data_IF_093887995188
#
_entry.id   IF_093887995188
#
_cell.length_a   1.000
_cell.length_b   1.000
_cell.length_c   1.000
_cell.angle_alpha   90.00
_cell.angle_beta   90.00
_cell.angle_gamma   90.00
#
_symmetry.space_group_name_H-M   'P 1'
#
loop_
_entity.id
_entity.type
_entity.pdbx_description
1 polymer ?
#
# COMPACT_ATOMS: atom_id res chain seq x y z
N UNK A 1 -29.07 -34.67 3.13
CA UNK A 1 -29.38 -35.22 4.45
C UNK A 1 -28.05 -34.54 5.54
N UNK A 2 -27.88 -33.17 5.49
CA UNK A 2 -27.79 -32.31 6.77
C UNK A 2 -27.37 -33.22 7.94
N UNK A 3 -26.21 -32.84 8.53
CA UNK A 3 -25.76 -33.08 9.82
C UNK A 3 -26.11 -32.00 10.38
N UNK A 4 -26.76 -31.75 11.68
CA UNK A 4 -27.33 -30.52 12.21
C UNK A 4 -26.06 -30.01 12.91
N UNK A 5 -26.88 -28.72 13.28
CA UNK A 5 -26.56 -27.77 14.31
C UNK A 5 -27.04 -27.54 15.61
N UNK A 6 -26.55 -28.31 16.64
CA UNK A 6 -26.92 -28.37 18.06
C UNK A 6 -25.86 -28.95 18.87
N UNK A 7 -25.20 -28.38 19.98
CA UNK A 7 -24.09 -28.63 21.13
C UNK A 7 -22.78 -29.18 20.75
N UNK A 8 -21.95 -27.10 20.64
CA UNK A 8 -21.00 -27.24 21.48
C UNK A 8 -21.06 -25.88 21.85
N UNK A 9 -21.79 -26.30 23.55
CA UNK A 9 -21.80 -25.83 24.89
C UNK A 9 -20.32 -26.33 25.61
N UNK A 10 -18.61 -25.39 25.03
CA UNK A 10 -18.04 -25.85 26.31
C UNK A 10 -17.34 -24.40 26.53
N UNK A 11 -16.95 -24.23 27.78
CA UNK A 11 -16.58 -22.68 28.46
C UNK A 11 -15.12 -23.08 28.18
N UNK A 12 -14.52 -23.52 27.37
CA UNK A 12 -13.23 -22.97 27.03
C UNK A 12 -12.34 -23.02 25.45
N UNK A 13 -13.51 -22.29 24.74
CA UNK A 13 -13.32 -22.03 23.38
C UNK A 13 -13.81 -20.80 23.26
N UNK A 14 -13.92 -19.91 24.38
CA UNK A 14 -14.12 -18.46 24.04
C UNK A 14 -12.77 -17.38 24.36
N UNK A 15 -12.55 -17.90 24.81
CA UNK A 15 -10.67 -17.14 24.54
C UNK A 15 -9.85 -17.66 23.45
N UNK A 16 -10.66 -18.17 22.49
CA UNK A 16 -10.39 -17.91 20.61
C UNK A 16 -10.73 -16.81 19.76
N UNK A 17 -11.05 -15.73 20.70
CA UNK A 17 -11.18 -14.28 20.51
C UNK A 17 -9.65 -13.80 20.17
N UNK A 18 -9.14 -14.81 18.86
CA UNK A 18 -7.86 -13.95 18.28
C UNK A 18 -8.53 -12.51 18.31
N UNK A 19 -7.56 -11.58 19.10
CA UNK A 19 -7.09 -9.96 18.63
C UNK A 19 -6.70 -9.88 17.10
N UNK A 20 -7.87 -10.06 16.30
CA UNK A 20 -7.26 -9.53 15.27
C UNK A 20 -6.38 -8.45 15.37
N UNK A 21 -5.30 -8.20 14.74
CA UNK A 21 -4.97 -6.70 14.78
C UNK A 21 -5.52 -5.94 14.16
N UNK A 22 -6.36 -4.67 14.86
CA UNK A 22 -6.90 -4.05 13.69
C UNK A 22 -6.09 -2.67 13.38
N UNK A 23 -5.71 -3.65 12.36
CA UNK A 23 -4.85 -3.05 10.99
C UNK A 23 -5.32 -1.39 10.68
N UNK A 24 -5.51 -0.39 11.31
CA UNK A 24 -5.96 0.78 10.75
C UNK A 24 -5.51 0.85 10.08
N UNK A 25 -5.91 1.53 8.42
CA UNK A 25 -5.88 0.88 7.21
C UNK A 25 -4.69 3.13 7.43
N UNK A 26 -4.01 2.71 6.44
CA UNK A 26 -3.59 4.34 6.45
C UNK A 26 -3.84 5.08 5.40
N UNK A 27 -4.94 5.94 5.80
CA UNK A 27 -5.19 6.94 4.44
C UNK A 27 -4.57 8.21 4.49
N UNK A 28 -4.36 8.88 3.48
CA UNK A 28 -4.04 9.77 3.04
C UNK A 28 -4.52 10.75 1.88
N UNK A 29 -4.91 11.56 1.77
CA UNK A 29 -5.88 12.72 1.16
C UNK A 29 -5.42 12.94 -0.43
N UNK A 30 -6.36 12.56 -1.00
CA UNK A 30 -5.99 13.53 -2.69
C UNK A 30 -5.37 14.24 -3.36
N UNK A 31 -5.46 15.39 -2.33
CA UNK A 31 -4.80 16.27 -2.55
C UNK A 31 -4.58 17.36 -1.44
N UNK A 32 -3.13 18.12 -1.10
CA UNK A 32 -2.54 18.15 0.35
C UNK A 32 -1.77 19.73 -0.28
N UNK A 33 -1.85 20.69 0.42
CA UNK A 33 -1.22 22.14 0.38
C UNK A 33 0.24 21.58 1.01
N UNK A 34 1.49 21.85 0.01
CA UNK A 34 2.79 21.66 0.52
C UNK A 34 3.36 22.82 -0.13
N UNK A 35 4.62 23.14 0.47
CA UNK A 35 5.97 23.94 -0.19
C UNK A 35 6.17 23.31 -1.66
N UNK A 36 5.79 24.06 -2.95
CA UNK A 36 6.33 24.09 -4.07
C UNK A 36 8.08 24.70 -4.16
N UNK A 37 8.98 23.63 -4.69
CA UNK A 37 10.19 23.93 -5.01
C UNK A 37 10.40 25.41 -6.00
N UNK A 38 9.30 24.94 -6.80
CA UNK A 38 9.86 25.52 -8.26
C UNK A 38 9.12 27.04 -8.25
N UNK A 39 7.86 26.93 -7.36
CA UNK A 39 6.81 28.56 -7.49
C UNK A 39 7.30 28.87 -6.28
N UNK A 40 8.16 28.40 -5.17
CA UNK A 40 8.90 28.98 -3.84
C UNK A 40 7.24 29.12 -3.04
N UNK A 41 6.09 28.74 -2.94
CA UNK A 41 4.94 29.28 -2.32
C UNK A 41 4.47 27.72 -1.93
N UNK A 42 3.64 27.82 -1.15
CA UNK A 42 3.01 26.61 -0.62
C UNK A 42 1.29 26.71 -1.78
N UNK A 43 1.36 25.52 -3.07
CA UNK A 43 0.34 25.57 -3.34
C UNK A 43 -0.60 23.80 -3.24
N UNK A 44 -1.80 24.21 -3.68
CA UNK A 44 -2.28 22.44 -3.89
C UNK A 44 -1.48 21.63 -4.88
N UNK A 45 -1.00 20.38 -4.09
CA UNK A 45 -0.38 19.39 -4.59
C UNK A 45 -1.47 18.04 -4.72
N UNK A 46 -1.74 17.60 -6.08
CA UNK A 46 -2.22 16.11 -6.40
C UNK A 46 -1.70 14.92 -5.93
N UNK A 47 -2.07 14.22 -4.70
CA UNK A 47 -1.47 12.93 -4.50
C UNK A 47 -1.70 11.70 -5.22
N UNK A 48 -0.43 11.30 -5.52
CA UNK A 48 -0.84 9.89 -6.67
C UNK A 48 0.03 8.62 -6.07
N UNK A 49 -0.21 7.37 -5.87
CA UNK A 49 1.26 6.40 -5.73
C UNK A 49 2.01 6.50 -6.95
N UNK A 50 3.23 6.02 -6.60
CA UNK A 50 4.05 6.15 -7.25
C UNK A 50 4.09 4.64 -7.33
N UNK A 51 4.38 4.14 -9.02
CA UNK A 51 4.52 3.03 -9.93
C UNK A 51 5.40 2.89 -10.01
N UNK A 52 6.58 1.73 -10.37
CA UNK A 52 7.71 1.77 -11.24
C UNK A 52 7.12 1.26 -12.49
N UNK A 53 8.01 2.11 -13.52
CA UNK A 53 8.04 1.96 -14.95
C UNK A 53 8.91 0.95 -14.94
N UNK A 54 8.00 0.06 -16.47
CA UNK A 54 9.10 -0.67 -17.19
C UNK A 54 11.07 -0.60 -17.39
N UNK A 55 11.15 -1.74 -16.98
CA UNK A 55 12.65 -1.71 -17.20
C UNK A 55 13.43 -1.52 -18.68
N UNK A 56 14.58 -0.16 -19.20
CA UNK A 56 14.58 -0.38 -20.34
C UNK A 56 15.67 -1.38 -20.39
N UNK A 57 15.34 -1.72 -21.98
CA UNK A 57 16.77 -2.83 -21.98
C UNK A 57 18.27 -1.93 -23.25
N UNK A 58 18.00 -0.93 -23.21
CA UNK A 58 19.15 0.06 -23.55
C UNK A 58 19.98 0.22 -22.62
N UNK A 59 19.66 0.40 -21.24
CA UNK A 59 20.63 0.98 -19.95
C UNK A 59 21.59 0.22 -19.85
N UNK A 60 22.87 0.45 -19.91
CA UNK A 60 24.04 0.13 -19.54
C UNK A 60 23.98 -1.36 -18.61
N UNK A 61 23.42 -1.11 -18.03
CA UNK A 61 23.47 -2.49 -17.07
C UNK A 61 22.42 -3.27 -17.59
N UNK A 62 21.67 -3.67 -18.85
CA UNK A 62 21.05 -4.73 -18.72
C UNK A 62 21.71 -5.01 -20.19
N UNK A 63 22.60 -3.87 -20.83
CA UNK A 63 23.33 -4.59 -22.13
C UNK A 63 24.08 -5.23 -21.80
N UNK A 64 24.75 -5.10 -20.75
CA UNK A 64 26.21 -5.57 -20.12
C UNK A 64 25.64 -7.21 -19.35
N UNK A 65 24.49 -6.96 -18.68
CA UNK A 65 23.84 -8.38 -18.03
C UNK A 65 23.57 -9.56 -19.64
N UNK A 66 22.92 -9.18 -20.51
CA UNK A 66 22.96 -9.65 -21.60
C UNK A 66 23.45 -10.48 -22.25
N UNK A 67 24.65 -9.40 -22.86
CA UNK A 67 26.13 -9.53 -23.28
C UNK A 67 26.80 -10.50 -22.48
N UNK A 68 26.84 -11.09 -20.96
CA UNK A 68 27.35 -11.53 -20.05
C UNK A 68 26.36 -12.72 -20.32
N UNK A 69 25.05 -12.96 -20.51
CA UNK A 69 24.05 -14.11 -20.06
C UNK A 69 24.09 -14.76 -21.71
N UNK A 70 24.57 -14.29 -22.82
CA UNK A 70 24.84 -14.90 -23.68
C UNK A 70 25.59 -16.14 -24.18
N UNK A 71 25.37 -17.30 -24.46
CA UNK A 71 27.02 -18.56 -24.65
C UNK A 71 26.12 -19.63 -23.81
N UNK A 72 27.06 -20.56 -23.30
CA UNK A 72 27.07 -21.56 -22.36
C UNK A 72 27.36 -21.44 -21.17
N UNK A 73 27.07 -21.55 -20.10
CA UNK A 73 27.53 -20.98 -18.64
C UNK A 73 26.33 -20.81 -17.68
N UNK A 74 24.99 -21.49 -18.35
CA UNK A 74 23.59 -20.75 -16.86
C UNK A 74 23.93 -19.39 -16.73
N UNK A 75 23.29 -19.53 -15.10
CA UNK A 75 23.03 -17.99 -14.69
C UNK A 75 23.87 -17.75 -14.06
N UNK A 76 24.78 -16.42 -14.75
CA UNK A 76 25.46 -15.56 -14.68
C UNK A 76 25.57 -14.32 -13.15
N UNK A 77 24.99 -14.17 -12.88
CA UNK A 77 24.47 -13.11 -11.71
C UNK A 77 23.07 -13.56 -10.90
N UNK A 78 23.79 -13.93 -9.30
CA UNK A 78 22.80 -14.28 -8.29
C UNK A 78 21.91 -13.84 -8.09
N UNK A 79 20.46 -14.63 -7.76
CA UNK A 79 18.98 -14.41 -7.93
C UNK A 79 19.09 -14.20 -6.46
N UNK A 80 18.06 -13.78 -5.69
CA UNK A 80 17.70 -13.50 -4.39
C UNK A 80 16.71 -13.67 -3.90
N UNK A 81 17.23 -15.30 -3.59
CA UNK A 81 15.85 -15.91 -3.05
C UNK A 81 15.11 -15.70 -1.70
N UNK A 82 16.04 -15.34 -0.79
CA UNK A 82 15.76 -15.23 0.81
C UNK A 82 15.04 -13.73 1.13
N UNK A 83 13.37 -13.37 0.68
CA UNK A 83 12.65 -12.20 0.86
C UNK A 83 12.26 -12.44 2.20
N UNK A 84 12.61 -11.25 2.93
CA UNK A 84 12.42 -11.59 4.59
C UNK A 84 11.26 -10.30 4.49
N UNK A 85 11.31 -9.13 3.68
CA UNK A 85 10.54 -8.13 4.11
C UNK A 85 8.81 -8.14 3.49
N UNK A 86 7.33 -8.10 3.87
CA UNK A 86 6.37 -8.58 3.16
C UNK A 86 5.83 -7.03 2.83
N UNK A 87 6.01 -5.98 3.16
CA UNK A 87 5.82 -4.51 2.78
C UNK A 87 6.94 -3.53 1.58
N UNK A 88 6.35 -2.72 1.69
CA UNK A 88 7.04 -1.80 0.64
C UNK A 88 7.28 -0.64 1.57
N UNK A 89 8.25 0.10 1.02
CA UNK A 89 7.76 1.68 1.74
C UNK A 89 7.23 2.58 0.35
N UNK A 90 6.13 2.77 0.78
CA UNK A 90 4.74 3.67 -0.18
C UNK A 90 5.65 4.90 -0.85
N UNK A 91 5.76 5.12 -1.80
CA UNK A 91 5.89 7.11 -2.03
C UNK A 91 4.90 7.58 -3.34
N UNK A 92 4.74 8.84 -2.38
CA UNK A 92 3.63 9.43 -3.43
C UNK A 92 4.34 10.25 -4.08
N UNK A 93 3.68 10.56 -4.92
CA UNK A 93 4.16 11.52 -5.88
C UNK A 93 2.94 12.80 -5.75
N UNK A 94 3.59 14.20 -5.60
CA UNK A 94 3.08 14.97 -5.95
C UNK A 94 3.15 15.90 -6.59
N UNK A 95 2.52 16.16 -7.27
CA UNK A 95 1.77 17.19 -8.76
C UNK A 95 1.62 18.24 -8.38
N UNK A 96 2.08 19.77 -8.55
CA UNK A 96 1.54 20.38 -8.52
C UNK A 96 0.67 20.94 -9.40
N UNK A 97 -0.73 21.83 -8.75
CA UNK A 97 -1.60 22.12 -9.69
C UNK A 97 -2.03 23.17 -10.42
N UNK A 98 -0.79 23.75 -10.46
CA UNK A 98 -0.16 25.31 -10.63
C UNK A 98 0.18 25.01 -12.37
N UNK A 99 -0.59 25.59 -13.46
CA UNK A 99 -0.83 25.13 -15.06
C UNK A 99 0.83 25.36 -15.09
N UNK A 100 1.53 25.94 -14.76
CA UNK A 100 2.78 26.68 -15.23
C UNK A 100 3.89 26.03 -14.75
N UNK A 101 3.46 25.41 -13.39
CA UNK A 101 4.63 24.47 -12.63
C UNK A 101 4.72 23.15 -13.12
N UNK A 102 3.36 22.46 -12.86
CA UNK A 102 3.27 21.01 -12.87
C UNK A 102 4.36 19.87 -12.07
N UNK A 103 5.57 20.73 -11.58
CA UNK A 103 6.34 20.16 -11.00
C UNK A 103 6.13 18.85 -10.37
N UNK A 104 6.92 17.48 -10.02
CA UNK A 104 6.72 16.53 -9.57
C UNK A 104 7.71 16.27 -8.14
N UNK A 105 7.12 16.11 -7.19
CA UNK A 105 8.16 15.48 -5.73
C UNK A 105 7.65 14.19 -5.72
N UNK A 106 8.55 13.52 -5.01
CA UNK A 106 8.30 12.21 -4.59
C UNK A 106 8.28 12.08 -2.76
N UNK A 107 7.77 11.43 -2.19
CA UNK A 107 7.71 11.84 -0.58
C UNK A 107 7.50 10.40 -0.60
N UNK A 108 8.56 9.73 0.68
CA UNK A 108 8.41 8.15 0.93
C UNK A 108 7.41 8.20 2.08
N UNK A 109 6.92 7.46 2.69
CA UNK A 109 6.08 7.22 4.00
C UNK A 109 6.65 5.97 4.46
N UNK A 110 6.63 5.83 5.76
CA UNK A 110 6.78 4.53 6.50
C UNK A 110 6.50 3.21 5.79
N UNK A 111 7.04 2.04 6.19
CA UNK A 111 5.61 1.24 5.51
C UNK A 111 4.75 0.68 6.18
N UNK A 112 3.68 0.38 5.55
CA UNK A 112 2.55 -0.20 5.99
C UNK A 112 1.92 -1.52 5.22
N UNK A 113 1.05 -2.12 5.73
CA UNK A 113 0.38 -2.79 5.00
C UNK A 113 -0.56 -3.02 3.90
N UNK A 114 -1.84 -2.04 4.95
CA UNK A 114 -2.86 -1.52 4.08
C UNK A 114 -3.00 0.04 3.82
N UNK A 115 -2.66 0.57 2.69
CA UNK A 115 -2.55 2.02 2.01
C UNK A 115 -4.04 2.38 1.22
N UNK A 116 -4.90 3.39 1.79
CA UNK A 116 -5.81 3.72 0.79
C UNK A 116 -5.67 5.27 0.61
N UNK A 117 -6.09 5.55 -0.19
CA UNK A 117 -6.10 7.15 -1.57
C UNK A 117 -7.32 8.09 -1.29
N UNK A 118 -7.57 8.82 -0.46
CA UNK A 118 -8.79 9.40 -0.38
C UNK A 118 -9.73 8.53 0.08
N UNK A 119 -10.16 7.74 1.17
CA UNK A 119 -11.02 6.98 2.11
C UNK A 119 -11.26 7.77 2.82
N UNK A 120 -12.76 7.02 3.44
CA UNK A 120 -13.72 8.13 4.60
C UNK A 120 -12.64 8.32 5.61
N UNK A 121 -13.34 9.69 5.69
CA UNK A 121 -12.96 10.08 7.81
C UNK A 121 -13.50 9.51 8.49
N UNK A 122 -13.11 8.86 9.33
CA UNK A 122 -13.43 8.54 10.43
C UNK A 122 -14.07 9.45 11.25
N UNK A 123 -15.63 9.04 11.44
CA UNK A 123 -16.26 10.12 12.29
C UNK A 123 -15.90 10.17 13.93
N UNK A 124 -16.02 11.39 14.94
CA UNK A 124 -15.90 10.91 15.99
C UNK A 124 -16.54 9.86 16.84
N UNK A 125 -17.54 9.68 16.81
CA UNK A 125 -18.96 9.20 17.21
C UNK A 125 -19.14 7.82 16.52
N UNK A 126 -19.21 6.79 16.83
CA UNK A 126 -20.21 5.87 15.77
C UNK A 126 -20.67 5.10 16.88
N UNK A 127 -22.23 4.98 17.04
CA UNK A 127 -22.91 4.37 17.85
C UNK A 127 -23.11 3.05 16.35
N UNK A 128 -22.48 2.11 17.61
CA UNK A 128 -22.54 0.69 16.39
C UNK A 128 -23.87 0.16 17.14
N UNK A 129 -24.81 0.43 16.33
CA UNK A 129 -26.06 -0.13 15.95
C UNK A 129 -25.74 -1.93 15.96
N UNK A 130 -25.84 -2.61 17.09
CA UNK A 130 -26.32 -4.05 17.16
C UNK A 130 -27.96 -3.84 16.98
N UNK A 131 -27.61 -4.36 15.19
CA UNK A 131 -28.99 -4.98 14.94
C UNK A 131 -29.35 -5.95 15.71
N UNK A 132 -30.16 -6.52 16.73
CA UNK A 132 -30.35 -7.54 17.31
C UNK A 132 -31.41 -8.26 16.41
N UNK A 133 -31.25 -9.14 15.52
CA UNK A 133 -32.19 -9.68 15.02
C UNK A 133 -33.07 -10.57 15.95
N UNK A 134 -34.43 -9.93 15.58
CA UNK A 134 -35.38 -10.93 16.59
C UNK A 134 -35.66 -11.77 15.25
N UNK A 135 -35.71 -12.77 15.32
CA UNK A 135 -36.02 -14.00 14.28
C UNK A 135 -37.47 -14.26 15.21
N UNK A 136 -38.50 -13.65 14.12
CA UNK A 136 -39.62 -13.85 14.35
C UNK A 136 -39.88 -15.73 14.64
#
# INVERSE_FOLDING_TARGET
LVCDARSLNSPTERNRLCLLPLFLPVNVPKTRRTYCKKCKKHQPHKVTQYKKGKDSLYAQGKRRYDRKQSGYGGQTKPIFRKKAKTTKKIVLRLECVEPNCRSKRMLAIKRCKHFELGGDKKRKQFIVYRVTIHRK
#
